data_IF_908409603534
#
_entry.id   IF_908409603534
#
_cell.length_a   1.000
_cell.length_b   1.000
_cell.length_c   1.000
_cell.angle_alpha   90.00
_cell.angle_beta   90.00
_cell.angle_gamma   90.00
#
_symmetry.space_group_name_H-M   'P 1'
#
loop_
_entity.id
_entity.type
_entity.pdbx_description
1 polymer ?
#
# COMPACT_ATOMS: atom_id res chain seq x y z
N UNK A 1 36.43 -59.13 59.00
CA UNK A 1 36.04 -57.66 58.99
C UNK A 1 35.76 -57.02 58.06
N UNK A 2 34.94 -57.31 57.20
CA UNK A 2 35.07 -56.35 55.31
C UNK A 2 34.66 -55.18 55.76
N UNK A 3 34.75 -54.16 55.34
CA UNK A 3 34.68 -52.81 54.99
C UNK A 3 34.05 -52.77 53.82
N UNK A 4 32.35 -52.10 53.83
CA UNK A 4 31.74 -51.99 52.59
C UNK A 4 32.68 -50.46 51.87
N UNK A 5 32.95 -50.66 50.98
CA UNK A 5 33.44 -48.53 50.45
C UNK A 5 31.86 -48.63 49.59
N UNK A 6 30.82 -47.35 49.80
CA UNK A 6 29.82 -46.65 49.46
C UNK A 6 30.85 -46.08 48.65
N UNK A 7 30.57 -46.36 47.30
CA UNK A 7 30.55 -45.11 46.23
C UNK A 7 29.48 -44.75 45.70
N UNK A 8 29.87 -43.05 46.02
CA UNK A 8 28.22 -42.06 45.72
C UNK A 8 28.68 -41.83 44.11
N UNK A 9 27.29 -42.36 43.03
CA UNK A 9 27.52 -42.32 42.24
C UNK A 9 26.82 -40.23 42.00
N UNK A 10 27.75 -39.57 41.86
CA UNK A 10 27.26 -37.74 41.24
C UNK A 10 26.81 -38.31 40.04
N UNK A 11 25.75 -38.51 39.43
CA UNK A 11 24.70 -38.32 38.13
C UNK A 11 24.89 -36.87 38.13
N UNK A 12 25.35 -36.49 37.06
CA UNK A 12 25.72 -34.85 36.90
C UNK A 12 24.61 -35.18 35.93
N UNK A 13 23.49 -34.37 35.99
CA UNK A 13 22.24 -34.13 35.53
C UNK A 13 22.47 -33.06 34.76
N UNK A 14 22.94 -33.47 33.57
CA UNK A 14 23.32 -32.54 31.91
C UNK A 14 21.74 -32.53 31.79
N UNK A 15 21.13 -31.24 32.48
CA UNK A 15 19.85 -31.27 31.57
C UNK A 15 19.86 -30.50 30.23
N UNK A 16 19.74 -30.96 29.41
CA UNK A 16 19.15 -30.36 27.97
C UNK A 16 18.16 -29.32 27.69
N UNK A 17 18.46 -28.21 28.65
CA UNK A 17 17.71 -26.88 28.86
C UNK A 17 17.65 -26.91 26.72
N UNK A 18 16.61 -27.29 26.32
CA UNK A 18 16.65 -26.87 25.07
C UNK A 18 16.22 -25.27 25.02
N UNK A 19 16.88 -24.22 25.15
CA UNK A 19 16.69 -23.14 24.74
C UNK A 19 16.21 -23.00 23.11
N UNK A 20 15.70 -22.28 23.09
CA UNK A 20 15.27 -21.81 21.51
C UNK A 20 15.97 -21.14 20.53
N UNK A 21 15.90 -22.07 19.54
CA UNK A 21 17.01 -21.67 18.85
C UNK A 21 16.69 -20.06 18.65
N UNK A 22 17.69 -18.96 18.67
CA UNK A 22 17.48 -17.26 18.08
C UNK A 22 17.27 -17.72 16.72
N UNK A 23 18.01 -18.20 15.89
CA UNK A 23 17.77 -17.80 14.58
C UNK A 23 16.68 -18.60 13.91
N UNK A 24 16.14 -20.04 14.32
CA UNK A 24 14.54 -20.17 14.04
C UNK A 24 13.56 -18.98 14.50
N UNK A 25 13.78 -18.77 15.66
CA UNK A 25 12.96 -17.62 15.93
C UNK A 25 12.93 -16.19 15.13
N UNK A 26 14.28 -15.97 15.06
CA UNK A 26 14.71 -14.63 13.79
C UNK A 26 13.71 -15.05 12.91
N UNK A 27 13.70 -16.05 12.15
CA UNK A 27 13.07 -16.68 11.13
C UNK A 27 11.74 -16.42 11.33
N UNK A 28 11.39 -16.56 11.91
CA UNK A 28 9.68 -16.77 12.37
C UNK A 28 9.19 -15.50 12.55
N UNK A 29 9.38 -14.58 13.24
CA UNK A 29 9.89 -13.10 13.39
C UNK A 29 9.40 -12.71 12.11
N UNK A 30 10.24 -12.62 11.43
CA UNK A 30 10.65 -12.02 9.62
C UNK A 30 9.27 -12.66 9.09
N UNK A 31 8.86 -13.74 9.08
CA UNK A 31 7.57 -14.35 8.73
C UNK A 31 6.68 -13.79 9.23
N UNK A 32 6.22 -13.08 10.32
CA UNK A 32 5.36 -12.66 11.40
C UNK A 32 5.48 -11.44 10.50
N UNK A 33 6.35 -11.00 10.79
CA UNK A 33 6.66 -9.35 10.34
C UNK A 33 5.99 -8.90 8.73
N UNK A 34 6.33 -10.05 7.93
CA UNK A 34 5.95 -10.08 6.65
C UNK A 34 4.81 -10.11 5.98
N UNK A 35 3.82 -10.77 6.94
CA UNK A 35 2.06 -11.05 7.27
C UNK A 35 1.73 -9.78 7.42
N UNK A 36 2.79 -8.91 8.32
CA UNK A 36 1.94 -7.53 9.00
C UNK A 36 2.05 -6.54 8.27
N UNK A 37 3.09 -6.68 7.32
CA UNK A 37 3.27 -5.62 6.18
C UNK A 37 2.27 -5.70 5.11
N UNK A 38 2.24 -7.22 4.73
CA UNK A 38 0.52 -7.18 3.84
C UNK A 38 -0.66 -6.46 4.32
N UNK A 39 -1.11 -6.75 5.88
CA UNK A 39 -1.94 -6.13 6.85
C UNK A 39 -2.04 -4.30 7.01
N UNK A 40 -0.32 -3.60 6.98
CA UNK A 40 0.31 -2.44 7.01
C UNK A 40 -0.24 -2.09 5.34
N UNK A 41 -0.03 -2.13 4.25
CA UNK A 41 -0.11 -2.06 2.55
C UNK A 41 -1.52 -2.45 2.55
N UNK A 42 -2.02 -3.68 3.02
CA UNK A 42 -3.81 -3.42 3.30
C UNK A 42 -4.24 -3.79 1.72
N UNK A 43 -5.70 -3.20 1.93
CA UNK A 43 -6.12 -2.92 0.67
C UNK A 43 -6.08 -1.66 -0.64
N UNK A 44 -5.85 -2.14 -1.27
CA UNK A 44 -5.22 -0.69 -2.44
C UNK A 44 -6.94 0.32 -2.84
N UNK A 45 -7.53 1.15 -2.49
CA UNK A 45 -8.31 2.06 -3.44
C UNK A 45 -7.82 3.35 -4.00
N UNK A 46 -5.84 3.21 -3.81
CA UNK A 46 -5.86 4.59 -4.79
C UNK A 46 -4.94 3.71 -6.26
N UNK A 47 -4.17 4.94 -7.32
CA UNK A 47 -3.46 4.87 -8.12
C UNK A 47 -2.19 5.29 -7.48
N UNK A 48 -1.06 4.56 -7.60
CA UNK A 48 -0.23 5.01 -6.95
C UNK A 48 1.04 3.74 -7.65
N UNK A 49 2.20 4.98 -7.88
CA UNK A 49 3.43 4.28 -8.45
C UNK A 49 4.16 2.98 -7.53
N UNK A 50 4.54 2.06 -7.91
CA UNK A 50 5.39 1.57 -6.61
C UNK A 50 6.61 1.82 -5.77
N UNK A 51 7.23 2.76 -6.84
CA UNK A 51 8.19 3.45 -6.18
C UNK A 51 8.31 4.66 -5.32
N UNK A 52 6.25 5.63 -5.06
CA UNK A 52 5.61 6.04 -4.27
C UNK A 52 5.35 5.48 -2.70
N UNK A 53 4.44 3.97 -3.09
CA UNK A 53 4.45 3.05 -1.85
C UNK A 53 5.91 2.51 -0.97
N UNK A 54 6.51 2.52 -1.98
CA UNK A 54 7.92 1.90 -1.26
C UNK A 54 8.47 3.10 -0.41
N UNK A 55 8.46 4.34 -1.00
CA UNK A 55 9.02 5.40 -0.08
C UNK A 55 8.31 5.88 1.00
N UNK A 56 6.86 5.69 1.28
CA UNK A 56 5.93 6.33 2.12
C UNK A 56 5.66 5.43 3.04
N UNK A 57 5.53 3.81 2.47
CA UNK A 57 4.28 2.59 3.61
C UNK A 57 5.18 1.96 4.11
N UNK A 58 6.78 2.02 3.66
CA UNK A 58 7.38 0.41 4.32
C UNK A 58 8.69 1.71 5.29
N UNK A 59 8.22 1.15 6.28
CA UNK A 59 8.80 1.74 7.43
C UNK A 59 9.79 1.09 7.47
N UNK A 60 11.22 2.10 7.84
CA UNK A 60 12.58 1.27 7.60
C UNK A 60 12.95 0.32 9.14
N UNK A 61 12.64 1.05 10.72
CA UNK A 61 12.35 0.41 11.66
C UNK A 61 11.44 0.00 12.00
N UNK A 62 11.06 -1.55 13.22
CA UNK A 62 10.05 -2.02 13.72
C UNK A 62 10.48 -2.23 15.28
N UNK A 63 11.00 -1.47 16.40
CA UNK A 63 11.61 -1.94 17.64
C UNK A 63 10.38 -3.31 17.95
N UNK A 64 10.61 -4.26 18.26
CA UNK A 64 10.02 -5.12 18.86
C UNK A 64 10.60 -5.37 20.50
N UNK A 65 9.69 -5.85 21.43
CA UNK A 65 10.47 -6.50 22.38
C UNK A 65 11.22 -7.63 22.48
N UNK A 66 12.35 -6.83 22.81
CA UNK A 66 13.31 -8.14 23.05
C UNK A 66 14.19 -8.48 21.29
N UNK A 67 13.54 -8.01 20.18
CA UNK A 67 13.87 -8.20 19.07
C UNK A 67 14.24 -6.50 18.09
N UNK A 68 14.97 -6.74 16.83
CA UNK A 68 15.25 -5.73 16.45
C UNK A 68 14.81 -6.06 14.93
N UNK A 69 13.80 -4.89 14.03
CA UNK A 69 13.15 -5.46 12.71
C UNK A 69 13.74 -4.48 11.74
N UNK A 70 14.65 -3.98 10.45
CA UNK A 70 14.66 -3.52 9.63
C UNK A 70 14.05 -3.90 8.87
N UNK A 71 12.99 -3.10 8.04
CA UNK A 71 12.90 -3.39 6.86
C UNK A 71 13.60 -2.71 5.68
N UNK A 72 13.98 -3.44 4.51
CA UNK A 72 14.74 -2.48 4.00
C UNK A 72 13.94 -2.61 2.15
N UNK A 73 13.36 -2.12 1.55
CA UNK A 73 13.00 -1.91 0.19
C UNK A 73 14.05 -2.10 -0.89
N UNK A 74 14.15 -3.22 -1.67
CA UNK A 74 15.49 -3.56 -2.29
C UNK A 74 14.99 -3.52 -3.59
N UNK A 75 13.92 -3.58 -4.71
CA UNK A 75 13.33 -2.97 -5.67
C UNK A 75 11.68 -2.59 -5.80
N UNK A 76 11.88 -1.91 -6.69
CA UNK A 76 9.88 -1.81 -6.74
C UNK A 76 9.69 -1.22 -8.47
N UNK A 77 8.61 -1.36 -8.61
CA UNK A 77 8.22 -1.78 -10.20
C UNK A 77 6.54 -1.33 -10.49
N UNK A 78 5.77 -1.09 -11.67
CA UNK A 78 4.86 -0.70 -11.47
C UNK A 78 4.11 -0.33 -11.26
N UNK A 79 2.54 0.02 -11.36
CA UNK A 79 1.67 0.77 -10.15
C UNK A 79 0.47 0.40 -10.05
N UNK A 80 -0.31 0.84 -8.98
CA UNK A 80 -1.95 -0.10 -9.02
C UNK A 80 -2.91 1.06 -9.82
N UNK A 81 -2.37 0.80 -11.10
CA UNK A 81 -3.74 1.75 -12.01
C UNK A 81 -4.88 0.83 -13.02
N UNK A 82 -5.85 0.36 -12.80
CA UNK A 82 -7.02 -0.75 -13.89
C UNK A 82 -6.24 -1.48 -13.59
N UNK A 83 -6.04 -2.66 -14.49
CA UNK A 83 -5.59 -3.65 -14.22
C UNK A 83 -4.15 -4.23 -13.96
N UNK A 84 -3.31 -3.01 -13.95
CA UNK A 84 -1.83 -2.88 -13.54
C UNK A 84 -1.40 -3.56 -12.48
N UNK A 85 -0.18 -4.60 -11.83
CA UNK A 85 0.30 -4.33 -10.79
C UNK A 85 1.36 -3.71 -10.70
N UNK A 86 1.46 -3.12 -9.01
CA UNK A 86 2.75 -2.88 -8.41
C UNK A 86 3.64 -4.13 -7.92
N UNK A 87 4.99 -3.80 -7.88
CA UNK A 87 5.76 -4.74 -7.25
C UNK A 87 6.52 -4.25 -6.53
N UNK A 88 6.71 -4.66 -5.26
CA UNK A 88 8.05 -4.44 -4.02
C UNK A 88 8.53 -5.50 -3.66
N UNK A 89 10.04 -5.60 -3.32
CA UNK A 89 10.89 -6.51 -3.10
C UNK A 89 11.29 -5.76 -1.76
N UNK A 90 11.23 -6.47 -0.39
CA UNK A 90 11.39 -5.72 0.55
C UNK A 90 12.18 -7.38 1.58
N UNK A 91 13.76 -6.42 1.78
CA UNK A 91 13.92 -7.54 3.04
C UNK A 91 14.41 -7.26 4.46
N UNK A 92 14.00 -8.27 4.85
CA UNK A 92 13.52 -7.58 6.56
C UNK A 92 15.21 -8.77 7.11
N UNK A 93 15.95 -8.00 8.10
CA UNK A 93 16.97 -8.51 8.46
C UNK A 93 16.06 -8.27 9.96
N UNK A 94 15.91 -9.19 10.99
CA UNK A 94 15.84 -9.47 11.92
C UNK A 94 16.84 -9.96 12.91
N UNK A 95 17.02 -9.34 14.40
CA UNK A 95 18.17 -9.75 15.20
C UNK A 95 17.16 -10.11 16.59
N UNK A 96 18.29 -10.96 16.96
CA UNK A 96 16.85 -11.53 18.16
C UNK A 96 17.63 -11.64 19.49
N UNK A 97 17.61 -10.96 20.59
CA UNK A 97 18.80 -10.82 21.80
C UNK A 97 18.74 -11.85 22.46
N UNK A 98 19.85 -12.43 23.02
CA UNK A 98 19.89 -13.81 23.94
C UNK A 98 18.50 -13.32 25.44
N UNK A 99 18.02 -14.24 25.64
CA UNK A 99 17.09 -14.29 26.48
C UNK A 99 17.57 -15.14 27.56
N UNK A 100 17.84 -15.02 29.21
CA UNK A 100 17.71 -16.20 30.28
C UNK A 100 15.98 -16.64 30.49
N UNK A 101 16.09 -17.75 30.63
CA UNK A 101 14.83 -18.03 31.26
C UNK A 101 14.49 -17.53 32.84
N UNK A 102 14.21 -16.71 33.29
CA UNK A 102 13.80 -16.50 34.57
C UNK A 102 12.76 -17.01 35.23
N UNK A 103 12.20 -17.98 35.08
CA UNK A 103 11.61 -18.98 36.11
C UNK A 103 11.72 -20.34 35.73
N UNK A 104 10.85 -21.74 36.77
CA UNK A 104 11.04 -23.06 36.35
C UNK A 104 10.28 -23.07 34.97
N UNK A 105 10.44 -23.50 34.18
CA UNK A 105 9.99 -23.78 33.17
C UNK A 105 10.09 -23.21 31.58
N UNK A 106 10.90 -21.89 32.03
CA UNK A 106 10.99 -20.93 31.06
C UNK A 106 12.25 -21.32 30.43
N UNK A 107 12.08 -21.55 29.07
CA UNK A 107 14.01 -21.60 28.17
C UNK A 107 14.41 -20.68 27.78
N UNK A 108 13.70 -19.89 27.76
CA UNK A 108 14.71 -18.42 27.22
C UNK A 108 14.69 -18.59 26.10
N UNK A 109 15.35 -18.11 25.20
CA UNK A 109 16.28 -17.94 23.47
C UNK A 109 17.76 -18.17 23.44
N UNK A 110 18.45 -18.25 23.05
CA UNK A 110 19.87 -17.97 22.38
C UNK A 110 19.59 -16.56 21.58
N UNK A 111 21.05 -15.73 21.36
CA UNK A 111 20.82 -14.61 20.47
C UNK A 111 20.57 -15.43 18.67
N UNK A 112 20.65 -14.47 18.39
CA UNK A 112 19.91 -14.85 16.93
C UNK A 112 19.93 -14.04 15.42
N UNK A 113 19.87 -14.56 14.48
CA UNK A 113 19.53 -13.19 13.34
C UNK A 113 19.47 -13.97 11.87
N UNK A 114 18.25 -13.52 11.20
CA UNK A 114 18.20 -14.01 9.60
C UNK A 114 18.08 -13.18 9.56
N UNK A 115 17.66 -13.08 7.75
CA UNK A 115 17.38 -12.52 6.33
C UNK A 115 16.55 -13.11 5.83
N UNK A 116 15.77 -12.86 5.31
CA UNK A 116 13.87 -12.93 4.61
C UNK A 116 14.21 -12.20 3.71
N UNK A 117 13.48 -12.08 2.17
CA UNK A 117 12.81 -11.49 1.17
C UNK A 117 11.59 -12.20 0.58
N UNK A 118 10.96 -11.29 0.54
CA UNK A 118 9.36 -11.43 0.27
C UNK A 118 9.34 -10.31 -1.07
N UNK A 119 8.50 -10.81 -1.98
CA UNK A 119 7.89 -9.85 -2.99
C UNK A 119 6.37 -9.43 -2.46
N UNK A 120 5.84 -7.98 -2.80
CA UNK A 120 4.57 -7.77 -2.37
C UNK A 120 4.06 -7.53 -3.55
N UNK A 121 3.09 -8.10 -3.98
CA UNK A 121 2.11 -7.72 -5.04
C UNK A 121 0.57 -6.91 -4.80
N UNK A 122 0.65 -5.94 -5.43
CA UNK A 122 -0.27 -4.55 -5.21
C UNK A 122 -0.96 -4.25 -6.26
N UNK A 123 -2.37 -4.90 -6.30
CA UNK A 123 -3.35 -4.27 -7.32
C UNK A 123 -4.14 -3.36 -7.26
N UNK A 124 -4.84 -2.53 -8.09
CA UNK A 124 -6.05 -1.51 -7.10
C UNK A 124 -7.46 -2.67 -7.05
N UNK A 125 -8.17 -2.35 -6.14
CA UNK A 125 -8.98 -2.96 -5.26
C UNK A 125 -8.71 -4.48 -5.28
N UNK A 126 -7.85 -4.83 -4.48
CA UNK A 126 -7.55 -5.91 -4.00
C UNK A 126 -6.65 -5.73 -2.76
N UNK A 127 -6.65 -7.32 -2.10
CA UNK A 127 -5.61 -6.85 -0.78
C UNK A 127 -4.34 -7.34 -1.09
N UNK A 128 -3.03 -6.62 -0.49
CA UNK A 128 -2.08 -6.85 -0.75
C UNK A 128 -1.41 -8.46 -0.20
N UNK A 129 -0.95 -9.43 -1.42
CA UNK A 129 -0.33 -10.61 -0.97
C UNK A 129 1.25 -10.63 -1.14
N UNK A 130 2.10 -11.34 -0.75
CA UNK A 130 3.32 -11.73 -0.79
C UNK A 130 3.69 -13.16 -1.23
N UNK A 131 4.67 -13.05 -1.24
CA UNK A 131 5.54 -14.53 -1.35
C UNK A 131 6.63 -14.19 -1.34
N UNK A 132 7.79 -15.51 -0.55
CA UNK A 132 8.93 -15.47 -0.32
C UNK A 132 9.94 -15.88 -1.52
N UNK A 133 11.15 -14.58 -1.96
CA UNK A 133 11.83 -14.64 -2.86
C UNK A 133 12.98 -14.97 -2.07
N UNK A 134 14.07 -15.34 -3.14
CA UNK A 134 15.63 -15.51 -2.81
C UNK A 134 16.07 -13.39 -2.30
N UNK A 135 17.29 -13.73 -1.03
CA UNK A 135 17.57 -12.55 -1.01
C UNK A 135 18.73 -11.71 -2.45
N UNK A 136 18.44 -11.01 -3.13
CA UNK A 136 19.11 -10.63 -4.43
C UNK A 136 20.46 -9.99 -3.23
N UNK A 137 21.36 -10.13 -4.29
CA UNK A 137 22.99 -9.92 -3.27
C UNK A 137 22.92 -8.57 -3.63
N UNK A 138 22.21 -7.43 -3.27
CA UNK A 138 22.57 -5.90 -3.39
C UNK A 138 23.18 -5.63 -2.13
N UNK A 139 24.54 -4.87 -2.63
CA UNK A 139 25.15 -4.14 -1.38
C UNK A 139 24.43 -2.72 -0.36
N UNK A 140 24.18 -1.98 -1.27
CA UNK A 140 23.12 -1.24 -1.08
C UNK A 140 22.36 -0.94 -1.95
N UNK A 141 20.60 -1.01 -1.38
CA UNK A 141 20.05 -0.74 -1.83
C UNK A 141 19.47 0.74 -2.72
N UNK A 142 19.03 0.71 -4.11
CA UNK A 142 18.12 2.20 -3.98
C UNK A 142 17.32 3.00 -2.90
N UNK A 143 17.57 3.83 -2.80
CA UNK A 143 16.46 4.15 -1.87
C UNK A 143 15.27 4.93 -2.77
N UNK A 144 14.31 4.62 -2.63
CA UNK A 144 12.92 4.83 -3.29
C UNK A 144 12.55 6.46 -3.00
N UNK A 145 12.46 7.14 -4.16
CA UNK A 145 11.60 8.62 -4.25
C UNK A 145 10.57 8.62 -4.20
N UNK A 146 10.36 9.83 -3.73
CA UNK A 146 8.21 10.16 -3.30
C UNK A 146 7.77 10.41 -4.98
N UNK A 147 7.45 9.28 -6.06
CA UNK A 147 6.79 10.06 -6.74
C UNK A 147 6.10 10.58 -7.25
N UNK A 148 5.83 11.96 -8.42
CA UNK A 148 4.32 12.51 -8.49
C UNK A 148 2.89 11.99 -8.04
N UNK A 149 1.83 12.18 -6.66
CA UNK A 149 0.24 12.16 -7.11
C UNK A 149 0.14 11.97 -8.57
N UNK A 150 -0.51 11.14 -8.74
CA UNK A 150 -1.58 11.62 -9.65
C UNK A 150 -2.62 12.68 -9.84
N UNK A 151 -2.47 13.99 -10.57
CA UNK A 151 -3.57 15.21 -10.03
C UNK A 151 -4.15 15.21 -11.87
N UNK A 152 -4.90 16.42 -12.01
CA UNK A 152 -5.60 16.74 -13.24
C UNK A 152 -4.69 17.98 -14.09
N UNK A 153 -4.91 17.68 -14.91
CA UNK A 153 -4.03 18.81 -15.77
C UNK A 153 -4.23 20.44 -14.69
N UNK A 154 -3.10 21.35 -14.89
CA UNK A 154 -3.11 22.44 -14.57
C UNK A 154 -4.04 23.31 -15.48
N UNK A 155 -4.06 23.22 -16.89
CA UNK A 155 -5.04 23.42 -17.71
C UNK A 155 -6.54 22.40 -18.06
N UNK A 156 -7.01 21.87 -16.76
CA UNK A 156 -8.26 20.96 -16.53
C UNK A 156 -9.34 22.02 -16.89
N UNK A 157 -9.45 23.07 -16.38
CA UNK A 157 -11.18 23.57 -16.15
C UNK A 157 -10.82 24.01 -17.81
N UNK A 158 -10.06 24.54 -18.34
CA UNK A 158 -10.19 25.09 -19.07
C UNK A 158 -10.13 24.24 -21.35
N UNK A 159 -9.69 23.70 -20.74
CA UNK A 159 -9.93 22.08 -21.26
C UNK A 159 -11.07 21.12 -21.33
N UNK A 160 -11.64 21.15 -20.30
CA UNK A 160 -13.20 20.67 -20.25
C UNK A 160 -14.06 21.66 -20.68
N UNK A 161 -14.09 22.79 -20.58
CA UNK A 161 -14.66 23.91 -20.61
C UNK A 161 -14.80 24.07 -23.05
N UNK A 162 -13.35 23.80 -23.06
CA UNK A 162 -13.46 23.75 -24.31
C UNK A 162 -13.95 22.92 -25.10
N UNK A 163 -14.39 21.23 -24.50
CA UNK A 163 -14.94 20.25 -25.05
C UNK A 163 -16.14 20.26 -24.84
N UNK A 164 -16.65 21.02 -23.81
CA UNK A 164 -18.11 21.07 -23.37
C UNK A 164 -18.61 22.20 -24.57
N UNK A 165 -17.91 23.22 -25.09
CA UNK A 165 -17.95 24.17 -26.35
C UNK A 165 -17.97 23.33 -27.63
N UNK A 166 -17.33 22.39 -27.49
CA UNK A 166 -17.30 21.61 -29.05
C UNK A 166 -18.51 19.89 -29.12
N UNK A 167 -19.04 19.91 -28.25
CA UNK A 167 -19.80 18.82 -27.87
C UNK A 167 -20.98 19.08 -28.20
N UNK A 168 -21.99 17.86 -28.80
CA UNK A 168 -23.12 18.04 -28.63
C UNK A 168 -23.62 16.73 -28.06
N UNK A 169 -24.99 16.40 -27.87
CA UNK A 169 -25.53 15.56 -26.83
C UNK A 169 -25.03 14.35 -27.28
N UNK A 170 -25.14 13.99 -28.11
CA UNK A 170 -24.21 12.24 -28.89
C UNK A 170 -22.36 12.34 -28.82
N UNK A 171 -21.84 13.30 -29.19
CA UNK A 171 -20.78 13.48 -28.82
C UNK A 171 -19.71 13.75 -27.09
N UNK A 172 -20.57 14.14 -26.70
CA UNK A 172 -20.19 14.87 -25.17
C UNK A 172 -18.90 13.79 -24.58
N UNK A 173 -19.47 12.00 -24.17
CA UNK A 173 -18.56 11.25 -23.51
C UNK A 173 -17.20 11.16 -24.24
N UNK A 174 -17.12 11.28 -26.22
CA UNK A 174 -16.10 10.97 -26.45
C UNK A 174 -15.54 12.19 -26.60
N UNK A 175 -15.94 13.26 -26.66
CA UNK A 175 -14.80 15.02 -26.54
C UNK A 175 -14.42 14.69 -25.37
N UNK A 176 -14.97 14.34 -24.37
CA UNK A 176 -14.48 14.81 -22.90
C UNK A 176 -13.50 13.70 -22.70
N UNK A 177 -13.39 12.56 -23.24
CA UNK A 177 -12.76 11.55 -22.86
C UNK A 177 -11.26 12.00 -23.85
N UNK A 178 -11.74 12.23 -24.60
CA UNK A 178 -10.24 12.79 -25.81
C UNK A 178 -9.65 13.79 -25.62
N UNK A 179 -10.12 14.76 -24.73
CA UNK A 179 -9.75 15.61 -23.74
C UNK A 179 -9.03 15.52 -22.55
N UNK A 180 -9.50 14.41 -21.79
CA UNK A 180 -8.81 13.50 -20.87
C UNK A 180 -7.95 11.98 -21.31
N UNK A 181 -7.16 11.88 -22.20
CA UNK A 181 -7.08 10.44 -22.80
C UNK A 181 -6.61 9.77 -21.10
N UNK A 182 -5.72 10.25 -20.36
CA UNK A 182 -5.16 9.20 -19.03
C UNK A 182 -5.84 8.68 -18.58
N UNK A 183 -5.38 7.08 -18.37
CA UNK A 183 -6.15 6.16 -17.84
C UNK A 183 -6.67 6.37 -16.33
N UNK A 184 -5.56 7.32 -15.34
CA UNK A 184 -6.29 7.37 -13.96
C UNK A 184 -7.02 8.54 -14.00
N UNK A 185 -7.70 9.48 -14.82
CA UNK A 185 -8.43 10.27 -14.72
C UNK A 185 -10.19 9.12 -15.23
N UNK A 186 -10.81 10.10 -14.02
CA UNK A 186 -12.41 9.22 -14.66
C UNK A 186 -13.04 10.72 -15.21
N UNK A 187 -13.97 10.28 -16.47
CA UNK A 187 -14.60 11.03 -16.96
C UNK A 187 -16.30 10.41 -16.99
N UNK A 188 -17.34 11.16 -16.51
CA UNK A 188 -18.16 11.01 -16.02
C UNK A 188 -19.10 11.82 -17.29
N UNK A 189 -19.66 11.65 -17.59
CA UNK A 189 -20.99 12.79 -18.54
C UNK A 189 -22.53 12.37 -18.80
N UNK A 190 -23.08 13.30 -18.83
CA UNK A 190 -24.92 13.41 -18.71
C UNK A 190 -25.21 14.30 -19.00
N UNK A 191 -26.05 14.17 -20.24
CA UNK A 191 -27.50 15.14 -20.52
C UNK A 191 -28.24 15.21 -19.34
N UNK A 192 -28.51 16.74 -19.06
CA UNK A 192 -29.77 17.15 -18.13
C UNK A 192 -30.27 18.22 -18.46
N UNK A 193 -31.65 18.18 -18.42
CA UNK A 193 -32.64 19.36 -18.57
C UNK A 193 -31.84 20.32 -19.83
N UNK A 194 -31.38 19.53 -20.91
CA UNK A 194 -31.21 20.33 -22.32
C UNK A 194 -29.30 20.92 -21.60
N UNK A 195 -29.11 20.40 -20.80
CA UNK A 195 -27.42 21.13 -20.32
C UNK A 195 -26.48 19.64 -20.44
N UNK A 196 -25.45 20.32 -20.69
CA UNK A 196 -24.18 18.81 -21.08
C UNK A 196 -23.62 19.23 -19.85
N UNK A 197 -23.86 17.97 -19.08
CA UNK A 197 -22.84 18.31 -17.53
C UNK A 197 -21.61 17.04 -17.90
N UNK A 198 -20.33 17.67 -17.35
CA UNK A 198 -19.27 16.58 -16.99
C UNK A 198 -18.84 16.94 -15.85
N UNK A 199 -18.10 15.50 -15.54
CA UNK A 199 -17.56 15.42 -13.99
C UNK A 199 -15.81 14.86 -14.75
N UNK A 200 -14.97 15.59 -14.23
CA UNK A 200 -13.52 15.01 -15.00
C UNK A 200 -13.10 15.07 -13.35
N UNK A 201 -12.07 13.88 -13.09
CA UNK A 201 -11.11 14.14 -11.92
C UNK A 201 -10.58 12.75 -12.04
N UNK A 202 -9.85 12.71 -10.18
CA UNK A 202 -8.92 11.46 -10.04
C UNK A 202 -9.94 11.82 -8.52
N UNK A 203 -10.32 10.59 -8.39
CA UNK A 203 -11.26 10.27 -7.45
C UNK A 203 -10.76 10.03 -6.12
N UNK A 204 -9.66 9.47 -5.93
CA UNK A 204 -8.85 8.75 -5.09
C UNK A 204 -8.10 9.99 -4.56
N UNK A 205 -7.92 11.33 -5.19
CA UNK A 205 -7.27 12.67 -4.26
C UNK A 205 -8.24 13.58 -4.25
N UNK A 206 -9.49 13.38 -4.37
CA UNK A 206 -10.28 14.15 -4.39
C UNK A 206 -10.40 15.61 -5.35
N UNK A 207 -9.56 15.43 -5.97
CA UNK A 207 -9.20 16.19 -7.28
C UNK A 207 -10.15 16.15 -8.41
N UNK A 208 -11.37 17.52 -8.09
CA UNK A 208 -12.21 16.98 -9.42
C UNK A 208 -13.09 18.63 -9.99
N UNK A 209 -13.34 18.45 -11.05
CA UNK A 209 -13.49 19.38 -11.78
C UNK A 209 -14.88 19.14 -12.60
N UNK A 210 -16.05 19.94 -12.01
CA UNK A 210 -17.59 19.36 -12.78
C UNK A 210 -17.76 21.00 -13.57
N UNK A 211 -18.16 20.57 -14.69
CA UNK A 211 -18.88 21.94 -15.70
C UNK A 211 -20.14 21.51 -16.28
N UNK A 212 -21.07 22.59 -16.52
CA UNK A 212 -22.28 22.55 -16.97
C UNK A 212 -22.44 23.51 -18.13
N UNK A 213 -22.50 23.07 -19.25
CA UNK A 213 -22.78 23.85 -20.69
C UNK A 213 -24.06 23.95 -20.42
N UNK A 214 -25.07 24.82 -20.18
CA UNK A 214 -26.43 25.35 -19.95
C UNK A 214 -27.15 25.39 -21.59
N UNK A 215 -28.29 25.23 -21.79
CA UNK A 215 -28.84 25.47 -22.99
C UNK A 215 -28.74 26.80 -23.56
N UNK A 216 -28.33 27.86 -22.64
CA UNK A 216 -28.05 29.16 -23.21
C UNK A 216 -26.38 28.80 -24.01
N UNK A 217 -26.02 28.32 -23.72
CA UNK A 217 -24.28 28.05 -24.24
C UNK A 217 -23.38 28.42 -22.93
N UNK A 218 -23.73 28.97 -22.01
CA UNK A 218 -23.42 29.23 -20.89
C UNK A 218 -22.32 28.30 -19.98
N UNK A 219 -21.30 28.56 -19.45
CA UNK A 219 -20.46 27.56 -19.07
C UNK A 219 -20.65 27.55 -17.51
N UNK A 220 -21.09 26.77 -16.83
CA UNK A 220 -20.87 26.91 -14.92
C UNK A 220 -20.19 25.71 -14.22
N UNK A 221 -20.05 25.95 -12.77
CA UNK A 221 -18.94 25.37 -12.12
C UNK A 221 -19.77 25.40 -11.13
N UNK A 222 -21.44 23.94 -10.93
CA UNK A 222 -21.81 23.77 -9.73
C UNK A 222 -20.51 23.76 -8.18
N UNK A 223 -21.23 24.48 -7.44
CA UNK A 223 -20.94 24.05 -6.17
C UNK A 223 -21.06 22.96 -5.55
N UNK A 224 -20.40 21.81 -4.81
CA UNK A 224 -20.98 20.79 -4.01
C UNK A 224 -19.79 20.64 -3.02
N UNK A 225 -19.75 19.58 -2.21
CA UNK A 225 -19.34 19.90 -0.93
C UNK A 225 -17.71 18.63 -1.10
N UNK A 226 -16.58 19.13 -1.04
CA UNK A 226 -15.64 18.15 -1.09
C UNK A 226 -16.04 16.51 -0.66
N UNK A 227 -16.73 16.35 0.89
CA UNK A 227 -17.02 15.22 1.49
C UNK A 227 -17.39 14.07 1.14
N UNK A 228 -18.42 14.68 -0.88
CA UNK A 228 -19.09 13.67 -1.27
C UNK A 228 -18.19 13.10 -2.53
N UNK A 229 -16.80 13.39 -2.57
CA UNK A 229 -15.45 13.18 -2.98
C UNK A 229 -14.59 11.69 -2.32
N UNK A 230 -15.03 11.49 -1.28
CA UNK A 230 -14.73 10.65 -0.79
C UNK A 230 -14.58 9.52 -1.33
N UNK A 231 -13.53 8.13 -1.10
CA UNK A 231 -13.84 6.93 -1.24
C UNK A 231 -15.04 6.78 -0.44
N UNK A 232 -15.88 6.04 -1.64
CA UNK A 232 -17.09 5.26 -0.43
C UNK A 232 -18.61 6.11 -1.27
N UNK A 233 -18.23 7.15 -1.32
CA UNK A 233 -19.43 8.23 -1.71
C UNK A 233 -19.59 8.33 -2.79
N UNK A 234 -19.75 9.24 -3.54
CA UNK A 234 -20.41 9.63 -4.97
C UNK A 234 -19.07 9.48 -5.66
N UNK A 235 -18.08 10.30 -5.26
CA UNK A 235 -16.87 10.34 -6.07
C UNK A 235 -16.98 11.57 -6.99
N UNK A 236 -15.90 11.97 -8.38
CA UNK A 236 -16.04 12.92 -8.91
C UNK A 236 -16.97 12.30 -10.16
N UNK A 237 -18.44 12.34 -10.54
CA UNK A 237 -19.41 12.13 -10.85
C UNK A 237 -20.52 12.80 -11.44
N UNK A 238 -21.14 13.30 -12.06
CA UNK A 238 -22.38 13.97 -12.62
C UNK A 238 -23.57 14.00 -11.38
N UNK A 239 -23.70 13.40 -10.54
CA UNK A 239 -24.13 12.35 -10.18
C UNK A 239 -24.35 14.25 -8.94
N UNK A 240 -23.03 15.22 -8.53
CA UNK A 240 -22.77 15.53 -7.77
C UNK A 240 -23.71 16.87 -8.02
N UNK A 241 -24.57 17.03 -9.03
CA UNK A 241 -25.10 18.13 -10.28
C UNK A 241 -26.58 17.52 -10.11
N UNK A 242 -26.82 16.56 -10.84
CA UNK A 242 -27.77 15.64 -11.45
C UNK A 242 -29.33 15.48 -10.13
N UNK A 243 -28.23 15.45 -8.87
CA UNK A 243 -28.80 14.38 -7.91
C UNK A 243 -27.73 14.59 -6.41
N UNK A 244 -27.83 15.58 -5.96
CA UNK A 244 -26.60 16.15 -4.88
C UNK A 244 -27.51 15.74 -3.71
N UNK A 245 -26.36 14.82 -2.82
CA UNK A 245 -26.88 14.35 -1.41
C UNK A 245 -27.22 15.79 -0.84
N UNK A 246 -28.22 15.25 0.20
CA UNK A 246 -29.08 16.55 1.21
C UNK A 246 -28.09 16.19 2.49
#
# INVERSE_FOLDING_TARGET
MTGVAVTVACLVLTGCSENRDGDSLARDIAATEAALLDDDLGYRNRVREAEYIAATEISKKVAGSGSTIRREPLGWSGRTAGSEQATIDVRFVVTVAEQPGVSFGDLGNSAGRATRCYRYLLELSRYTSHHEIDCPAIATPAVPTTSPIPRLPDDGRDRLAAALRAATPDTLAGTVRAAFPEKHITVDTVTHEGALVAAVGVPAERDCILLVRTPSGAIKSPGYDRIWLEPGEMGCKTGLYVSPPR
#
